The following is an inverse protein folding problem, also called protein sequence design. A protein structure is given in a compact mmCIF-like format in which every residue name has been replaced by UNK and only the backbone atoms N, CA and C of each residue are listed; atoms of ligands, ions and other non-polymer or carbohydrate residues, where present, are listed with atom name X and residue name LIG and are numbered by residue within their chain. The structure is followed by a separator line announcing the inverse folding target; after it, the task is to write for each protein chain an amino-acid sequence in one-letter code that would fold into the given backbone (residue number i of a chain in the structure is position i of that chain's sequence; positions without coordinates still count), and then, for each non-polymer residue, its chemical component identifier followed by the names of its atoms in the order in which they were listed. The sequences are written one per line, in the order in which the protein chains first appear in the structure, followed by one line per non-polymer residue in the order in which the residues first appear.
data_IF_154894755352
#
_entry.id   IF_154894755352
#
_cell.length_a   1.000
_cell.length_b   1.000
_cell.length_c   1.000
_cell.angle_alpha   90.00
_cell.angle_beta   90.00
_cell.angle_gamma   90.00
#
_symmetry.space_group_name_H-M   'P 1'
#
loop_
_entity.id
_entity.type
_entity.pdbx_description
1 polymer ?
#
# COMPACT_ATOMS: atom_id res chain seq x y z
N UNK A 1 46.70 -23.35 -5.35
CA UNK A 1 46.27 -24.64 -5.92
C UNK A 1 45.51 -25.30 -4.27
N UNK A 2 44.49 -25.24 -4.78
CA UNK A 2 42.89 -25.24 -3.64
C UNK A 2 41.86 -26.21 -4.39
N UNK A 3 41.55 -27.18 -4.12
CA UNK A 3 40.83 -28.20 -4.71
C UNK A 3 38.94 -27.23 -4.77
N UNK A 4 38.33 -27.71 -5.71
CA UNK A 4 36.59 -27.40 -5.88
C UNK A 4 36.07 -28.32 -5.29
N UNK A 5 34.98 -28.12 -4.96
CA UNK A 5 33.58 -28.89 -4.76
C UNK A 5 33.01 -29.56 -6.06
N UNK A 6 32.63 -30.77 -5.52
CA UNK A 6 32.11 -31.84 -6.58
C UNK A 6 30.64 -31.44 -6.56
N UNK A 7 30.12 -31.12 -7.60
CA UNK A 7 28.75 -31.36 -8.13
C UNK A 7 27.81 -33.11 -8.04
N UNK A 8 26.97 -33.31 -7.06
CA UNK A 8 26.08 -34.66 -6.98
C UNK A 8 24.93 -34.12 -7.66
N UNK A 9 24.98 -34.87 -9.27
CA UNK A 9 23.61 -35.12 -9.82
C UNK A 9 22.30 -35.81 -9.01
N UNK A 10 21.05 -35.45 -9.58
CA UNK A 10 20.13 -36.26 -8.80
C UNK A 10 18.92 -36.37 -10.16
N UNK A 11 18.62 -37.21 -10.01
CA UNK A 11 17.53 -38.34 -11.90
C UNK A 11 16.87 -37.65 -11.91
N UNK A 12 16.24 -37.34 -12.95
CA UNK A 12 15.04 -37.30 -13.44
C UNK A 12 14.05 -38.10 -13.63
N UNK A 13 13.23 -38.55 -12.90
CA UNK A 13 12.48 -39.53 -13.52
C UNK A 13 10.69 -39.08 -14.55
N UNK A 14 11.14 -39.03 -15.76
CA UNK A 14 9.84 -39.51 -16.41
C UNK A 14 9.12 -40.53 -16.12
N UNK A 15 8.16 -40.74 -16.58
CA UNK A 15 6.50 -41.48 -16.64
C UNK A 15 5.78 -40.72 -17.71
N UNK A 16 5.58 -41.21 -19.41
CA UNK A 16 4.09 -41.55 -20.20
C UNK A 16 3.65 -41.96 -19.16
N UNK A 17 1.84 -41.30 -19.76
CA UNK A 17 1.58 -40.76 -20.74
C UNK A 17 0.35 -41.75 -21.07
N UNK A 18 -1.11 -41.56 -20.78
CA UNK A 18 -1.72 -42.21 -21.77
C UNK A 18 -3.58 -41.08 -21.96
N UNK A 19 -3.80 -41.15 -23.15
CA UNK A 19 -4.72 -39.81 -23.87
C UNK A 19 -6.05 -40.74 -23.16
N UNK A 20 -6.99 -40.11 -23.25
CA UNK A 20 -7.49 -39.04 -24.37
C UNK A 20 -9.34 -39.61 -24.19
N UNK A 21 -9.88 -38.27 -24.85
CA UNK A 21 -11.83 -38.28 -24.80
C UNK A 21 -12.35 -37.22 -23.96
N UNK A 22 -12.78 -36.29 -24.37
CA UNK A 22 -13.93 -35.72 -24.70
C UNK A 22 -15.02 -35.77 -23.50
N UNK A 23 -15.23 -34.35 -23.06
CA UNK A 23 -16.25 -33.72 -22.76
C UNK A 23 -16.68 -32.48 -22.71
N UNK A 24 -17.50 -31.39 -23.32
CA UNK A 24 -17.67 -30.55 -23.15
C UNK A 24 -18.88 -30.21 -22.25
N UNK A 25 -19.14 -29.00 -21.78
CA UNK A 25 -20.54 -28.54 -20.57
C UNK A 25 -20.55 -28.79 -19.26
N UNK A 26 -20.28 -27.79 -18.42
CA UNK A 26 -20.83 -28.12 -17.26
C UNK A 26 -20.26 -26.82 -15.97
N UNK A 27 -20.78 -25.59 -16.64
CA UNK A 27 -20.87 -24.38 -15.32
C UNK A 27 -20.98 -25.67 -13.35
N UNK A 28 -19.65 -24.74 -13.60
CA UNK A 28 -19.19 -24.94 -11.95
C UNK A 28 -19.54 -24.05 -10.96
N UNK A 29 -21.08 -23.94 -10.68
CA UNK A 29 -21.47 -23.39 -9.45
C UNK A 29 -20.44 -23.93 -8.33
N UNK A 30 -20.06 -22.89 -7.81
CA UNK A 30 -20.09 -23.32 -6.05
C UNK A 30 -20.61 -23.14 -5.18
N UNK A 31 -20.15 -24.72 -4.69
CA UNK A 31 -20.65 -25.37 -3.73
C UNK A 31 -21.07 -23.78 -2.22
N UNK A 32 -22.64 -24.82 -2.29
CA UNK A 32 -23.09 -23.74 -1.20
C UNK A 32 -22.79 -24.49 0.15
N UNK A 33 -21.97 -23.64 0.98
CA UNK A 33 -21.42 -23.67 2.45
C UNK A 33 -23.01 -23.39 3.28
N UNK A 34 -23.68 -24.47 3.86
CA UNK A 34 -25.02 -24.16 4.77
C UNK A 34 -24.47 -23.30 6.26
N UNK A 35 -24.45 -22.10 6.26
CA UNK A 35 -23.91 -21.82 7.43
C UNK A 35 -24.05 -20.53 8.04
N UNK A 36 -23.79 -19.29 6.82
CA UNK A 36 -23.70 -18.33 6.73
C UNK A 36 -25.20 -17.47 6.58
N UNK A 37 -25.60 -16.60 7.86
CA UNK A 37 -26.86 -16.20 7.45
C UNK A 37 -27.09 -14.68 6.59
N UNK A 38 -28.23 -14.78 5.98
CA UNK A 38 -28.43 -13.32 4.80
C UNK A 38 -28.26 -12.55 4.63
N UNK A 39 -27.91 -11.99 5.67
CA UNK A 39 -26.95 -10.68 6.30
C UNK A 39 -25.85 -10.00 5.44
N UNK A 40 -24.97 -10.53 4.40
CA UNK A 40 -24.49 -10.27 3.91
C UNK A 40 -24.81 -9.83 2.25
N UNK A 41 -26.12 -9.13 2.21
CA UNK A 41 -26.49 -9.02 0.94
C UNK A 41 -27.07 -7.76 0.63
N UNK A 42 -25.90 -6.88 0.06
CA UNK A 42 -25.98 -5.25 -0.04
C UNK A 42 -26.22 -4.43 1.10
N UNK A 43 -25.02 -3.77 1.56
CA UNK A 43 -25.09 -2.61 2.34
C UNK A 43 -24.99 -1.66 1.10
N UNK A 44 -26.24 -0.54 0.81
CA UNK A 44 -25.51 0.50 0.45
C UNK A 44 -24.66 1.58 0.85
N UNK A 45 -22.91 1.53 0.30
CA UNK A 45 -22.10 1.94 1.01
C UNK A 45 -22.04 3.49 0.31
N UNK A 46 -23.22 4.26 1.27
CA UNK A 46 -23.83 5.59 1.20
C UNK A 46 -24.48 5.51 3.06
N UNK A 47 -23.01 5.40 4.04
CA UNK A 47 -23.21 5.70 5.33
C UNK A 47 -22.60 6.76 5.66
N UNK A 48 -23.77 7.94 5.70
CA UNK A 48 -22.97 9.37 5.96
C UNK A 48 -22.43 9.28 7.50
N UNK A 49 -21.64 9.30 8.01
CA UNK A 49 -20.92 9.31 8.86
C UNK A 49 -21.77 10.19 9.80
N UNK A 50 -22.85 9.80 10.59
CA UNK A 50 -23.83 10.67 11.69
C UNK A 50 -22.79 11.28 12.27
N UNK A 51 -21.32 12.71 12.25
CA UNK A 51 -21.26 13.01 12.91
C UNK A 51 -22.18 13.44 13.67
N UNK A 52 -22.47 14.17 15.49
CA UNK A 52 -23.24 15.11 15.73
C UNK A 52 -23.83 15.97 15.21
N UNK A 53 -25.21 16.68 15.52
CA UNK A 53 -25.49 17.97 14.33
C UNK A 53 -25.09 19.23 14.46
N UNK A 54 -23.83 19.65 15.11
CA UNK A 54 -23.03 20.42 15.95
C UNK A 54 -21.46 20.80 14.84
N UNK A 55 -21.10 19.52 14.41
CA UNK A 55 -20.15 19.47 14.04
C UNK A 55 -19.57 19.49 12.23
N UNK A 56 -19.53 20.70 11.89
CA UNK A 56 -19.26 21.76 10.61
C UNK A 56 -18.06 20.70 9.76
N UNK A 57 -18.10 20.10 9.05
CA UNK A 57 -16.73 19.25 8.53
C UNK A 57 -17.06 20.17 7.12
N UNK A 58 -15.45 20.20 7.32
CA UNK A 58 -14.97 21.25 5.81
C UNK A 58 -14.89 19.97 5.23
N UNK A 59 -15.60 20.18 3.54
CA UNK A 59 -16.30 19.38 2.84
C UNK A 59 -14.78 19.73 1.94
N UNK A 60 -14.00 20.43 1.73
CA UNK A 60 -12.78 20.94 1.14
C UNK A 60 -11.56 20.43 2.02
N UNK A 61 -11.78 19.71 2.73
CA UNK A 61 -10.62 19.64 4.00
C UNK A 61 -10.96 17.97 3.95
N UNK A 62 -10.94 16.92 3.43
CA UNK A 62 -11.03 15.61 3.75
C UNK A 62 -10.05 14.88 3.18
N UNK A 63 -9.78 13.94 3.60
CA UNK A 63 -8.55 13.16 3.75
C UNK A 63 -8.63 12.09 4.00
N UNK A 64 -7.74 11.01 3.77
CA UNK A 64 -8.23 9.48 3.76
C UNK A 64 -6.33 8.71 4.35
N UNK A 65 -6.76 7.99 4.95
CA UNK A 65 -5.30 7.17 5.36
C UNK A 65 -5.46 6.00 5.64
N UNK A 66 -4.66 5.06 6.07
CA UNK A 66 -4.62 3.69 6.45
C UNK A 66 -3.11 3.12 6.74
N UNK A 67 -2.84 1.92 7.18
CA UNK A 67 -1.91 1.03 6.90
C UNK A 67 -2.70 -0.58 6.62
N UNK A 68 -1.61 -0.76 5.30
CA UNK A 68 -1.54 -2.14 4.93
C UNK A 68 -2.98 -2.34 3.84
N UNK A 69 -4.07 -3.10 3.80
CA UNK A 69 -4.98 -2.68 3.34
C UNK A 69 -5.49 -1.83 3.54
N UNK A 70 -6.04 -1.09 4.68
CA UNK A 70 -6.05 0.45 4.41
C UNK A 70 -5.16 1.18 3.93
N UNK A 71 -4.41 1.36 4.11
CA UNK A 71 -3.45 2.02 2.78
C UNK A 71 -3.94 1.90 1.49
N UNK A 72 -3.84 1.34 0.91
CA UNK A 72 -4.53 0.53 -0.58
C UNK A 72 -5.59 1.14 -0.45
N UNK A 73 -6.41 1.22 0.66
CA UNK A 73 -8.05 1.55 0.53
C UNK A 73 -7.98 3.13 -0.07
N UNK A 74 -6.92 3.71 0.81
CA UNK A 74 -6.79 5.38 0.27
C UNK A 74 -6.67 4.97 -0.90
N UNK A 75 -5.42 4.58 -1.16
CA UNK A 75 -4.95 5.02 -3.04
C UNK A 75 -6.35 4.36 -3.43
N UNK A 76 -7.10 3.79 -3.47
CA UNK A 76 -7.76 3.07 -4.91
C UNK A 76 -9.59 4.66 -4.40
N UNK A 77 -9.40 5.22 -3.17
CA UNK A 77 -10.44 6.25 -2.98
C UNK A 77 -9.80 7.45 -3.86
N UNK A 78 -8.57 7.60 -3.42
CA UNK A 78 -8.35 8.24 -4.30
C UNK A 78 -8.09 8.20 -6.42
N UNK A 79 -8.39 7.05 -6.33
CA UNK A 79 -8.29 6.99 -8.11
C UNK A 79 -9.54 6.97 -8.37
N UNK A 80 -10.77 6.14 -7.76
CA UNK A 80 -11.71 5.86 -8.22
C UNK A 80 -12.70 7.23 -7.62
N UNK A 81 -12.70 8.04 -6.70
CA UNK A 81 -13.36 9.32 -5.91
C UNK A 81 -12.21 10.38 -5.68
N UNK A 82 -11.53 10.83 -6.59
CA UNK A 82 -10.78 11.93 -6.04
C UNK A 82 -11.45 13.40 -6.50
N UNK A 83 -12.63 13.18 -6.53
CA UNK A 83 -13.96 14.74 -6.37
C UNK A 83 -13.97 14.53 -4.50
N UNK A 84 -13.84 14.07 -3.66
CA UNK A 84 -14.11 13.41 -2.21
C UNK A 84 -13.04 13.87 -1.43
N UNK A 85 -11.71 13.86 -1.91
CA UNK A 85 -10.36 13.69 -1.47
C UNK A 85 -9.46 14.86 -1.65
N UNK A 86 -9.21 15.45 -0.80
CA UNK A 86 -8.00 16.60 -0.79
C UNK A 86 -6.68 16.32 -0.83
N UNK A 87 -5.98 15.44 -0.13
CA UNK A 87 -4.93 14.27 -0.27
C UNK A 87 -4.93 13.15 0.61
N UNK A 88 -4.57 12.49 0.74
CA UNK A 88 -4.03 10.80 1.02
C UNK A 88 -2.47 10.46 1.52
N UNK A 89 -2.95 9.71 2.98
CA UNK A 89 -1.58 8.89 3.46
C UNK A 89 -1.80 7.61 3.56
N UNK A 90 -0.42 6.68 3.27
CA UNK A 90 -1.04 5.29 3.13
C UNK A 90 0.57 5.15 4.00
N UNK A 91 0.44 3.83 4.85
CA UNK A 91 1.43 3.05 5.79
C UNK A 91 1.14 1.80 5.09
N UNK A 92 2.34 1.43 3.92
CA UNK A 92 2.72 -0.10 4.00
C UNK A 92 1.30 -0.86 3.03
N UNK A 93 1.14 0.04 2.59
CA UNK A 93 -0.27 0.04 1.63
C UNK A 93 -0.30 -0.57 0.15
N UNK A 94 0.99 0.21 -0.34
CA UNK A 94 1.01 -0.04 -1.68
C UNK A 94 0.07 -0.06 -2.89
N UNK A 95 0.40 -0.10 -3.89
CA UNK A 95 -0.76 0.04 -5.20
C UNK A 95 -1.19 -1.47 -5.53
N UNK A 96 -2.46 -1.71 -5.48
CA UNK A 96 -3.02 -3.04 -6.55
C UNK A 96 -3.90 -3.17 -7.33
N UNK A 97 -3.91 -2.04 -7.99
CA UNK A 97 -4.46 -1.78 -9.26
C UNK A 97 -3.90 -1.27 -10.21
N UNK A 98 -3.61 -1.91 -11.58
CA UNK A 98 -2.56 -0.89 -12.29
C UNK A 98 -3.65 -0.26 -13.04
N UNK A 99 -5.14 -0.20 -13.42
CA UNK A 99 -5.90 0.84 -13.92
C UNK A 99 -6.09 1.91 -13.15
N UNK A 100 -5.44 2.89 -12.72
CA UNK A 100 -5.91 4.05 -12.36
C UNK A 100 -5.57 5.59 -13.29
N UNK A 101 -6.42 6.37 -12.81
CA UNK A 101 -6.91 7.51 -13.71
C UNK A 101 -7.70 8.32 -13.15
N UNK A 102 -7.41 9.07 -11.72
CA UNK A 102 -7.85 9.83 -10.83
C UNK A 102 -8.49 11.28 -12.04
N UNK A 103 -8.32 11.69 -13.42
CA UNK A 103 -8.40 12.87 -14.21
C UNK A 103 -8.29 14.50 -13.37
N UNK A 104 -7.62 14.25 -11.90
CA UNK A 104 -7.25 15.47 -11.68
C UNK A 104 -5.95 14.77 -10.24
N UNK A 105 -4.89 15.94 -10.00
CA UNK A 105 -3.94 15.68 -9.14
C UNK A 105 -4.34 15.67 -7.99
N UNK A 106 -3.96 14.58 -7.07
CA UNK A 106 -4.02 14.04 -5.96
C UNK A 106 -2.52 13.71 -4.86
N UNK A 107 -2.43 15.19 -4.36
CA UNK A 107 -1.41 14.73 -3.44
C UNK A 107 -1.13 13.28 -2.78
N UNK A 108 -0.16 12.59 -2.31
CA UNK A 108 -0.08 11.83 -1.91
C UNK A 108 1.16 11.04 -1.03
N UNK A 109 1.43 11.19 0.32
CA UNK A 109 2.28 10.13 0.87
C UNK A 109 2.67 8.97 1.03
N UNK A 110 3.20 8.23 1.31
CA UNK A 110 3.26 7.06 2.28
C UNK A 110 4.95 6.61 2.56
N UNK A 111 4.51 5.72 3.91
CA UNK A 111 5.24 5.68 4.57
C UNK A 111 5.37 4.11 4.75
N UNK A 112 6.77 3.43 4.26
CA UNK A 112 7.11 2.08 4.14
C UNK A 112 8.29 1.53 4.79
N UNK A 113 8.25 0.18 5.67
CA UNK A 113 9.39 -0.47 5.58
C UNK A 113 10.27 -1.01 4.86
N UNK A 114 11.20 -0.86 4.21
CA UNK A 114 12.11 -1.95 3.24
C UNK A 114 12.53 -3.25 3.33
N UNK A 115 12.11 -3.60 4.77
CA UNK A 115 12.43 -5.25 5.01
C UNK A 115 10.93 -5.65 5.24
N UNK A 116 9.80 -5.23 4.65
CA UNK A 116 8.72 -5.11 5.05
C UNK A 116 8.13 -6.65 4.48
N UNK A 117 7.85 -7.73 5.22
CA UNK A 117 7.82 -9.13 4.47
C UNK A 117 6.01 -9.40 4.20
N UNK A 118 5.86 -8.67 4.47
CA UNK A 118 3.74 -8.57 3.81
C UNK A 118 3.55 -8.01 2.65
N UNK A 119 4.21 -6.48 2.72
CA UNK A 119 3.81 -5.54 1.91
C UNK A 119 4.67 -5.29 0.94
N UNK A 120 5.84 -5.98 0.02
CA UNK A 120 7.05 -5.63 -0.65
C UNK A 120 7.10 -4.04 -1.67
N UNK A 121 8.58 -3.97 -0.47
CA UNK A 121 8.79 -2.17 -0.79
C UNK A 121 9.15 -2.33 -2.09
N UNK A 122 9.93 -3.20 -3.03
CA UNK A 122 9.84 -3.37 -4.60
C UNK A 122 8.75 -3.81 -5.08
N UNK A 123 8.59 -3.81 -6.27
CA UNK A 123 7.51 -3.94 -7.45
C UNK A 123 7.57 -5.14 -7.63
N UNK A 124 6.28 -6.57 -7.26
CA UNK A 124 6.56 -7.63 -7.54
C UNK A 124 5.57 -8.51 -6.23
N UNK A 125 5.57 -10.01 -6.70
CA UNK A 125 4.60 -10.42 -5.92
C UNK A 125 4.98 -10.77 -4.86
N UNK A 126 3.76 -10.00 -3.57
CA UNK A 126 3.68 -10.55 -2.26
C UNK A 126 4.40 -11.75 -1.91
N UNK A 127 5.42 -12.05 -1.19
CA UNK A 127 5.74 -12.90 -0.20
C UNK A 127 5.02 -13.79 0.15
N UNK A 128 3.93 -14.01 1.07
CA UNK A 128 3.27 -14.54 1.29
C UNK A 128 1.16 -14.19 1.01
N UNK A 129 1.16 -13.20 0.16
CA UNK A 129 -0.38 -13.82 -0.72
C UNK A 129 -0.12 -13.56 -2.27
N UNK A 130 1.01 -13.71 -2.35
CA UNK A 130 0.89 -13.60 -4.23
C UNK A 130 0.23 -12.52 -5.10
N UNK A 131 -0.31 -11.49 -4.79
CA UNK A 131 -0.78 -10.71 -5.29
C UNK A 131 0.74 -9.65 -5.92
N UNK A 132 0.04 -9.23 -7.03
CA UNK A 132 1.15 -8.02 -7.34
C UNK A 132 0.87 -6.76 -6.68
N UNK A 133 1.80 -6.32 -6.31
CA UNK A 133 1.65 -5.02 -5.81
C UNK A 133 2.94 -4.35 -6.83
N UNK A 134 2.41 -2.92 -6.92
CA UNK A 134 3.43 -1.75 -7.23
C UNK A 134 4.22 -1.28 -5.75
N UNK A 135 4.95 -1.30 -5.62
CA UNK A 135 5.89 -1.36 -4.40
C UNK A 135 5.87 0.34 -4.01
N UNK A 136 6.85 0.46 -2.99
CA UNK A 136 6.62 1.39 -2.46
C UNK A 136 7.01 2.81 -3.09
N UNK A 137 8.45 2.76 -4.13
CA UNK A 137 8.80 4.27 -5.00
C UNK A 137 8.17 3.20 -5.70
N UNK A 138 7.71 2.75 -6.80
CA UNK A 138 6.72 2.98 -7.79
C UNK A 138 5.50 3.25 -7.59
N UNK A 139 5.02 3.10 -6.52
CA UNK A 139 3.80 3.69 -6.04
C UNK A 139 3.78 5.31 -6.13
N UNK A 140 4.68 5.94 -5.91
CA UNK A 140 5.13 6.68 -5.34
C UNK A 140 5.04 7.91 -6.54
N UNK A 141 6.26 7.67 -7.46
CA UNK A 141 6.27 7.75 -8.64
C UNK A 141 5.11 7.52 -9.83
N UNK A 142 3.75 6.46 -9.82
CA UNK A 142 2.88 7.05 -10.54
C UNK A 142 2.22 7.85 -9.74
N UNK A 143 1.93 8.12 -8.71
CA UNK A 143 1.17 9.34 -7.93
C UNK A 143 2.05 10.78 -8.45
N UNK A 144 3.19 10.96 -8.54
CA UNK A 144 4.51 12.28 -8.81
C UNK A 144 3.74 12.17 -10.98
N UNK A 145 3.83 11.01 -11.31
CA UNK A 145 3.39 11.35 -12.51
C UNK A 145 1.94 11.64 -12.66
N UNK A 146 1.38 11.15 -12.43
CA UNK A 146 -0.49 11.49 -12.19
C UNK A 146 -0.36 12.64 -12.02
N UNK A 147 0.04 13.44 -10.74
CA UNK A 147 0.34 14.85 -9.92
C UNK A 147 1.29 15.85 -11.24
N UNK A 148 1.54 15.35 -12.42
CA UNK A 148 2.38 16.22 -13.34
C UNK A 148 3.97 16.52 -12.56
N UNK A 149 3.89 15.63 -11.51
CA UNK A 149 5.49 16.28 -11.21
C UNK A 149 6.67 16.00 -12.15
N UNK A 150 7.77 16.87 -12.09
CA UNK A 150 8.84 16.71 -12.88
C UNK A 150 9.44 14.94 -12.30
N UNK A 151 9.90 14.02 -13.34
CA UNK A 151 10.24 12.87 -12.63
C UNK A 151 11.84 12.35 -12.84
N UNK A 152 12.40 13.35 -13.86
CA UNK A 152 14.09 13.25 -13.87
C UNK A 152 14.33 14.11 -12.92
N UNK A 153 14.04 15.06 -12.09
CA UNK A 153 14.75 16.14 -11.30
C UNK A 153 15.11 15.38 -9.79
N UNK A 154 15.94 16.11 -8.94
CA UNK A 154 16.03 15.14 -7.71
C UNK A 154 15.14 15.89 -6.87
N UNK A 155 14.76 14.30 -6.00
CA UNK A 155 13.33 14.74 -4.60
C UNK A 155 14.19 15.65 -4.12
N UNK A 156 13.33 16.67 -3.16
CA UNK A 156 13.69 17.14 -1.88
C UNK A 156 13.45 16.26 -0.99
N UNK A 157 14.87 16.00 -0.10
CA UNK A 157 14.30 15.35 1.05
C UNK A 157 13.94 16.26 2.38
N UNK A 158 12.54 15.54 2.73
CA UNK A 158 12.02 16.67 3.50
C UNK A 158 12.43 16.17 5.05
N UNK A 159 12.52 14.67 5.03
CA UNK A 159 13.10 14.21 6.78
C UNK A 159 13.82 13.10 6.77
N UNK A 160 15.03 13.22 7.35
CA UNK A 160 16.15 12.39 7.37
C UNK A 160 16.59 12.18 8.69
N UNK A 161 16.69 10.85 9.34
CA UNK A 161 17.45 10.54 10.44
C UNK A 161 18.46 9.10 9.85
N UNK A 162 18.53 8.26 11.10
CA UNK A 162 18.92 7.30 11.01
C UNK A 162 18.02 5.96 10.67
N UNK A 163 17.17 6.13 10.35
CA UNK A 163 16.88 5.15 10.38
C UNK A 163 15.34 5.52 9.60
N UNK A 164 15.12 6.50 9.01
CA UNK A 164 14.02 7.06 7.89
C UNK A 164 14.63 8.05 6.99
N UNK A 165 14.22 8.27 5.85
CA UNK A 165 14.45 9.30 4.62
C UNK A 165 13.00 9.35 4.10
N UNK A 166 12.69 10.75 4.44
CA UNK A 166 11.74 11.20 3.09
C UNK A 166 12.47 11.81 2.31
N UNK A 167 11.37 11.61 0.94
CA UNK A 167 11.78 12.10 -0.06
C UNK A 167 10.60 12.70 -1.18
N UNK A 168 10.43 14.18 -1.38
CA UNK A 168 9.27 14.62 -1.87
C UNK A 168 9.55 14.91 -3.34
N UNK A 169 8.38 14.58 -4.72
CA UNK A 169 8.77 15.04 -5.81
C UNK A 169 8.76 16.67 -5.83
N UNK A 170 9.16 16.77 -6.93
CA UNK A 170 9.18 18.45 -7.24
C UNK A 170 8.31 18.66 -8.24
N UNK A 171 7.82 20.17 -8.32
CA UNK A 171 7.35 20.65 -9.96
C UNK A 171 5.80 20.35 -10.16
N UNK A 172 4.89 19.87 -9.13
CA UNK A 172 3.85 19.08 -8.86
C UNK A 172 2.80 20.37 -10.00
N UNK A 173 1.72 19.97 -10.59
CA UNK A 173 0.50 20.57 -10.93
C UNK A 173 -0.09 20.94 -9.81
N UNK A 174 -0.87 22.50 -9.52
CA UNK A 174 -1.02 22.35 -8.06
C UNK A 174 -0.59 22.23 -6.86
N UNK A 175 0.56 22.31 -7.09
CA UNK A 175 1.56 21.60 -5.59
C UNK A 175 1.00 20.17 -4.87
N UNK A 176 0.45 19.10 -6.01
CA UNK A 176 0.33 18.45 -5.25
C UNK A 176 1.20 17.21 -5.34
N UNK A 177 2.01 17.20 -4.54
CA UNK A 177 3.16 16.72 -4.10
C UNK A 177 3.03 15.15 -3.89
N UNK A 178 3.87 14.28 -4.00
CA UNK A 178 4.14 13.07 -3.68
C UNK A 178 5.28 12.24 -3.22
N UNK A 179 5.27 12.08 -1.79
CA UNK A 179 6.47 11.96 -0.94
C UNK A 179 6.36 10.00 -0.58
N UNK A 180 7.53 9.88 -0.37
CA UNK A 180 7.64 8.41 0.12
C UNK A 180 8.99 9.00 1.46
N UNK A 181 8.16 8.19 2.40
CA UNK A 181 9.28 7.56 3.62
C UNK A 181 9.26 6.22 3.86
N UNK A 182 10.97 6.14 3.77
CA UNK A 182 11.54 5.21 3.69
C UNK A 182 11.91 4.79 4.78
N UNK A 183 11.36 3.70 5.66
CA UNK A 183 12.11 3.28 6.99
C UNK A 183 12.97 1.87 6.80
N UNK A 184 14.32 1.66 6.92
CA UNK A 184 15.35 1.37 6.57
C UNK A 184 15.07 0.14 7.75
N UNK A 185 15.35 -1.02 7.43
CA UNK A 185 14.81 -2.15 7.84
C UNK A 185 13.35 -2.39 8.60
N UNK A 186 12.78 -1.29 8.42
CA UNK A 186 11.47 -1.14 8.54
C UNK A 186 10.52 -2.43 8.36
N UNK A 187 9.73 -2.94 9.32
CA UNK A 187 8.70 -4.17 8.59
C UNK A 187 7.20 -3.43 8.12
N UNK A 188 6.08 -4.50 8.70
CA UNK A 188 4.46 -4.10 8.01
C UNK A 188 4.41 -3.04 9.57
N UNK A 189 4.48 -2.57 10.15
CA UNK A 189 4.01 -1.68 11.21
C UNK A 189 3.61 -0.10 11.26
N UNK A 190 3.33 0.59 11.97
CA UNK A 190 2.48 2.12 12.03
C UNK A 190 4.41 2.43 12.86
N UNK A 191 4.68 3.61 12.16
CA UNK A 191 6.39 4.37 12.76
C UNK A 191 5.33 4.92 14.15
N UNK A 192 6.16 4.95 15.14
CA UNK A 192 6.22 5.63 16.61
C UNK A 192 4.78 5.05 17.07
N UNK A 193 4.34 3.98 17.13
CA UNK A 193 3.33 3.37 17.46
C UNK A 193 3.59 3.42 18.78
N UNK A 194 2.79 3.86 20.18
CA UNK A 194 3.22 3.11 21.56
C UNK A 194 2.93 1.52 21.87
N UNK A 195 2.25 0.94 20.72
CA UNK A 195 2.70 -0.39 20.41
C UNK A 195 3.19 -1.19 19.81
N UNK A 196 4.48 -1.60 19.68
CA UNK A 196 5.55 -2.22 19.13
C UNK A 196 4.91 -3.87 19.20
N UNK A 197 4.48 -4.50 18.58
CA UNK A 197 4.30 -6.10 18.35
C UNK A 197 5.18 -6.58 18.12
N UNK A 198 6.34 -6.28 17.05
CA UNK A 198 7.01 -7.24 17.26
C UNK A 198 8.16 -6.99 18.46
N UNK A 199 8.76 -6.16 19.24
CA UNK A 199 9.36 -6.02 20.27
C UNK A 199 8.89 -6.60 21.62
N UNK A 200 6.86 -7.06 21.34
CA UNK A 200 6.51 -7.69 22.47
C UNK A 200 7.04 -9.40 22.76
N UNK A 201 6.93 -9.74 21.39
CA UNK A 201 7.21 -11.30 20.74
C UNK A 201 7.90 -11.60 19.34
N UNK A 202 8.95 -11.20 18.81
CA UNK A 202 9.50 -11.08 17.82
C UNK A 202 9.90 -12.48 16.75
N UNK A 203 9.68 -13.48 17.68
CA UNK A 203 9.28 -15.10 16.85
C UNK A 203 8.18 -15.46 17.35
N UNK A 204 6.73 -15.00 17.57
CA UNK A 204 5.64 -14.90 17.20
C UNK A 204 5.24 -13.82 16.18
N UNK A 205 5.92 -12.67 16.35
CA UNK A 205 5.21 -11.51 15.35
C UNK A 205 6.33 -11.18 14.05
N UNK A 206 7.17 -11.71 13.99
CA UNK A 206 8.30 -11.41 13.09
C UNK A 206 7.76 -11.03 11.75
N UNK A 207 6.09 -10.98 11.64
CA UNK A 207 5.41 -10.38 10.21
C UNK A 207 5.40 -9.12 10.30
N UNK A 208 5.13 -8.24 11.96
CA UNK A 208 5.24 -7.12 11.66
C UNK A 208 6.58 -6.27 11.35
N UNK A 209 7.41 -6.99 12.25
CA UNK A 209 9.51 -6.74 11.83
C UNK A 209 9.59 -5.41 12.98
N UNK A 210 10.39 -4.68 12.58
CA UNK A 210 11.19 -4.08 13.06
C UNK A 210 10.00 -2.31 13.13
N UNK A 211 10.19 -1.95 14.06
CA UNK A 211 9.05 -0.50 14.06
C UNK A 211 10.27 0.73 15.09
N UNK A 212 10.75 1.82 13.59
CA UNK A 212 11.00 2.84 14.42
C UNK A 212 10.16 4.00 15.53
N UNK A 213 10.52 4.27 15.91
CA UNK A 213 10.32 5.57 17.06
C UNK A 213 11.18 6.98 16.58
N UNK A 214 11.92 7.00 15.07
CA UNK A 214 12.12 8.01 14.40
C UNK A 214 11.09 9.34 14.16
N UNK A 215 10.27 8.34 13.51
CA UNK A 215 8.72 9.36 13.38
C UNK A 215 7.97 9.03 13.67
N UNK A 216 6.59 9.70 13.70
CA UNK A 216 5.55 8.95 14.24
C UNK A 216 4.18 9.17 12.84
N UNK A 217 3.70 8.32 12.67
CA UNK A 217 3.59 8.03 10.90
C UNK A 217 1.85 8.93 11.01
N UNK A 218 1.40 8.89 11.69
CA UNK A 218 -0.08 10.23 12.29
C UNK A 218 0.41 11.47 12.08
N UNK A 219 1.92 11.83 12.73
CA UNK A 219 1.63 13.36 12.66
C UNK A 219 2.19 13.38 11.21
N UNK A 220 3.04 12.58 11.20
CA UNK A 220 3.84 13.30 9.07
C UNK A 220 3.18 13.02 8.51
N UNK A 221 1.77 12.00 8.22
CA UNK A 221 1.04 12.05 7.19
C UNK A 221 -0.12 13.46 7.72
N UNK A 222 -0.28 13.61 8.86
CA UNK A 222 -1.01 14.84 9.38
C UNK A 222 -0.71 16.10 8.82
N UNK A 223 0.58 16.59 8.92
CA UNK A 223 1.10 17.37 8.40
C UNK A 223 1.64 17.63 6.88
N UNK A 224 1.99 16.58 6.19
CA UNK A 224 1.87 16.62 4.58
C UNK A 224 -0.34 16.94 4.62
N UNK A 225 -1.08 16.28 5.15
CA UNK A 225 -2.21 16.13 4.44
C UNK A 225 -3.14 17.38 4.62
N UNK A 226 -2.82 18.34 6.01
CA UNK A 226 -3.47 19.67 6.44
C UNK A 226 -3.50 20.60 4.96
N UNK A 227 -1.76 20.44 4.80
CA UNK A 227 -1.42 21.23 3.65
C UNK A 227 -3.06 21.87 2.57
N UNK A 228 -3.01 20.68 1.99
CA UNK A 228 -4.07 20.42 0.84
C UNK A 228 -5.40 20.76 1.33
N UNK A 229 -6.62 21.70 0.41
CA UNK A 229 -7.52 21.73 0.14
C UNK A 229 -7.95 21.40 -1.04
N UNK A 230 -9.49 20.74 -1.15
CA UNK A 230 -10.39 19.88 -2.75
C UNK A 230 -10.36 21.57 -3.31
N UNK A 231 -10.19 21.80 -4.23
CA UNK A 231 -10.43 23.08 -5.08
C UNK A 231 -11.82 22.39 -6.26
N UNK A 232 -12.75 23.22 -5.85
CA UNK A 232 -14.10 22.67 -6.62
C UNK A 232 -13.88 22.96 -8.07
#
# INVERSE_FOLDING_TARGET
MMPAPRQRGARQLRRRGESREGARAGESTPARHPGLPDAVRRSPSNDRLALPANHRLDRARVYASGISNGGGMAYRLACERPDLIAAIGSIAGGMGTEECAPGRPVPAIEIHGDADPLSPYAEGLGPIFGDYTRGAPGTVAFWAANNGCALETEKKVTFSSTDVLCEQYRACKADARAELCTVFGGGHNWPGSAVDLYEMDPEVNWWWGYQTDDIHAHEVIWEFVKEYRLVP
#
